data_IF_216551356277
#
_entry.id   IF_216551356277
#
_cell.length_a   1.000
_cell.length_b   1.000
_cell.length_c   1.000
_cell.angle_alpha   90.00
_cell.angle_beta   90.00
_cell.angle_gamma   90.00
#
_symmetry.space_group_name_H-M   'P 1'
#
loop_
_entity.id
_entity.type
_entity.pdbx_description
1 polymer ?
#
# COMPACT_ATOMS: atom_id res chain seq x y z
N UNK A 1 68.52 30.47 -4.57
CA UNK A 1 68.29 29.13 -3.49
C UNK A 1 66.23 29.64 -3.72
N UNK A 2 65.42 29.20 -4.75
CA UNK A 2 63.85 29.36 -4.36
C UNK A 2 63.43 27.99 -3.86
N UNK A 3 62.45 28.46 -2.50
CA UNK A 3 61.72 27.13 -2.09
C UNK A 3 60.36 27.19 -2.61
N UNK A 4 60.43 26.06 -3.53
CA UNK A 4 58.45 26.16 -3.91
C UNK A 4 57.45 25.03 -2.82
N UNK A 5 56.76 26.02 -2.17
CA UNK A 5 55.56 25.53 -1.25
C UNK A 5 54.79 24.96 -2.10
N UNK A 6 55.04 23.23 -2.38
CA UNK A 6 54.10 22.55 -2.79
C UNK A 6 52.47 22.35 -1.75
N UNK A 7 51.44 23.37 -1.99
CA UNK A 7 50.07 23.56 -1.17
C UNK A 7 49.29 22.72 -1.68
N UNK A 8 49.56 20.66 -1.13
CA UNK A 8 48.63 19.90 -1.23
C UNK A 8 47.15 20.41 -0.67
N UNK A 9 46.10 20.92 -1.73
CA UNK A 9 44.98 20.96 -1.64
C UNK A 9 44.31 19.53 -1.30
N UNK A 10 43.67 19.44 -0.14
CA UNK A 10 43.10 17.98 0.50
C UNK A 10 41.39 18.52 0.15
N UNK A 11 40.85 18.12 -0.59
CA UNK A 11 39.94 18.66 -1.35
C UNK A 11 38.87 16.94 -0.70
N UNK A 12 38.64 17.97 0.98
CA UNK A 12 37.62 16.74 1.39
C UNK A 12 36.31 17.24 0.68
N UNK A 13 35.73 16.06 -0.27
CA UNK A 13 34.45 15.55 -0.85
C UNK A 13 33.70 15.17 0.20
N UNK A 14 32.93 15.61 1.34
CA UNK A 14 31.89 15.84 2.25
C UNK A 14 30.57 15.27 0.98
N UNK A 15 30.48 13.83 0.97
CA UNK A 15 29.12 13.54 0.61
C UNK A 15 28.41 13.62 1.47
N UNK A 16 27.84 14.50 1.80
CA UNK A 16 26.50 14.54 2.50
C UNK A 16 25.82 13.89 2.62
N UNK A 17 25.46 12.71 3.19
CA UNK A 17 24.23 11.97 3.46
C UNK A 17 23.13 12.65 3.58
N UNK A 18 22.58 13.17 2.50
CA UNK A 18 21.12 13.80 2.97
C UNK A 18 20.74 12.61 4.30
N UNK A 19 20.59 12.87 5.44
CA UNK A 19 20.05 12.12 6.63
C UNK A 19 18.23 12.15 5.81
N UNK A 20 17.68 11.13 5.11
CA UNK A 20 16.53 11.17 4.67
C UNK A 20 15.48 11.07 5.45
N UNK A 21 15.05 12.22 6.27
CA UNK A 21 14.18 12.97 7.65
C UNK A 21 12.77 12.38 7.20
N UNK A 22 12.35 11.75 7.89
CA UNK A 22 11.16 10.63 8.28
C UNK A 22 10.04 11.77 8.09
N UNK A 23 9.43 11.93 6.99
CA UNK A 23 8.32 12.51 6.71
C UNK A 23 7.15 11.82 7.44
N UNK A 24 6.68 12.75 8.58
CA UNK A 24 5.74 12.31 9.73
C UNK A 24 4.50 13.20 8.93
N UNK A 25 3.57 13.13 8.88
CA UNK A 25 2.09 13.97 9.12
C UNK A 25 1.01 13.43 9.29
N UNK A 26 -0.16 14.48 9.59
CA UNK A 26 -1.41 13.79 9.25
C UNK A 26 -2.26 14.34 8.06
N UNK A 27 -2.79 13.16 7.27
CA UNK A 27 -3.38 12.92 6.04
C UNK A 27 -4.75 12.32 6.45
N UNK A 28 -5.58 12.69 5.74
CA UNK A 28 -7.10 12.17 5.01
C UNK A 28 -6.75 10.99 3.94
N UNK A 29 -7.82 9.71 4.19
CA UNK A 29 -7.49 9.00 3.41
C UNK A 29 -8.63 9.69 1.87
N UNK A 30 -8.07 9.65 0.56
CA UNK A 30 -8.93 10.07 -0.35
C UNK A 30 -9.54 9.12 -1.05
N UNK A 31 -8.99 8.12 -1.38
CA UNK A 31 -9.20 6.58 -2.09
C UNK A 31 -8.26 5.86 -2.74
N UNK A 32 -8.32 5.14 -3.49
CA UNK A 32 -7.03 3.88 -4.74
C UNK A 32 -7.50 4.54 -5.22
N UNK A 33 -6.18 4.33 -5.72
CA UNK A 33 -5.37 4.56 -7.28
C UNK A 33 -6.12 3.27 -7.66
N UNK A 34 -6.15 4.02 -9.21
CA UNK A 34 -6.69 3.35 -10.53
C UNK A 34 -6.08 1.69 -10.77
N UNK A 35 -5.20 1.48 -10.16
CA UNK A 35 -4.29 0.03 -10.09
C UNK A 35 -5.00 -0.60 -8.39
N UNK A 36 -5.98 -0.57 -8.06
CA UNK A 36 -6.70 -0.83 -6.81
C UNK A 36 -5.51 -1.54 -5.25
N UNK A 37 -4.26 -0.95 -5.68
CA UNK A 37 -3.37 -1.20 -4.55
C UNK A 37 -2.89 0.51 -3.83
N UNK A 38 -2.79 1.07 -4.49
CA UNK A 38 -1.83 2.08 -4.30
C UNK A 38 -2.96 3.05 -3.13
N UNK A 39 -3.09 3.49 -1.98
CA UNK A 39 -3.94 4.14 -1.07
C UNK A 39 -3.64 6.17 -1.38
N UNK A 40 -4.08 6.51 -1.98
CA UNK A 40 -4.18 8.55 -2.32
C UNK A 40 -4.54 8.82 -0.85
N UNK A 41 -3.58 9.79 -0.26
CA UNK A 41 -3.59 10.67 0.85
C UNK A 41 -3.93 11.78 0.48
N UNK A 42 -4.18 12.97 1.55
CA UNK A 42 -4.48 14.22 0.95
C UNK A 42 -3.69 15.24 2.41
N UNK A 43 -2.65 15.88 1.98
CA UNK A 43 -2.23 16.96 3.26
C UNK A 43 -2.96 18.42 2.47
N UNK A 44 -3.29 18.85 3.42
CA UNK A 44 -3.52 20.20 3.79
C UNK A 44 -2.61 21.14 3.40
N UNK A 45 -2.00 21.74 2.92
CA UNK A 45 -1.36 23.09 3.64
C UNK A 45 -1.35 23.77 2.36
N UNK A 46 -1.34 25.51 3.62
CA UNK A 46 -1.31 26.95 2.84
C UNK A 46 -3.15 26.63 2.06
N UNK A 47 -4.14 25.98 2.24
CA UNK A 47 -5.29 26.49 1.64
C UNK A 47 -5.49 25.11 0.03
N UNK A 48 -3.99 24.44 -0.05
CA UNK A 48 -4.14 23.50 -1.00
C UNK A 48 -3.63 22.50 -0.91
N UNK A 49 -4.90 21.70 -1.39
CA UNK A 49 -4.97 19.65 -1.02
C UNK A 49 -4.05 19.27 -2.03
N UNK A 50 -2.96 18.55 -1.27
CA UNK A 50 -1.78 18.03 -2.58
C UNK A 50 -2.15 16.49 -2.19
N UNK A 51 -2.14 15.86 -3.60
CA UNK A 51 -2.42 14.03 -3.17
C UNK A 51 -1.26 13.98 -3.50
N UNK A 52 -1.15 12.26 -2.32
CA UNK A 52 0.47 11.36 -2.77
C UNK A 52 -0.35 10.15 -2.86
N UNK A 53 0.32 9.26 -3.98
CA UNK A 53 0.01 8.27 -3.39
C UNK A 53 0.72 7.18 -2.77
N UNK A 54 0.46 6.44 -2.11
CA UNK A 54 1.08 5.56 -0.98
C UNK A 54 0.69 4.15 -1.25
N UNK A 55 2.31 3.34 -1.25
CA UNK A 55 1.96 1.99 -1.70
C UNK A 55 2.36 1.83 0.13
N UNK A 56 1.48 0.69 0.87
CA UNK A 56 1.85 0.24 2.06
C UNK A 56 3.22 -0.54 2.26
N UNK A 57 3.74 -0.44 3.39
CA UNK A 57 5.34 -1.05 3.48
C UNK A 57 4.77 -2.44 3.65
N UNK A 58 5.33 -3.32 2.83
CA UNK A 58 5.72 -4.69 2.92
C UNK A 58 4.19 -5.86 3.04
N UNK A 59 3.19 -4.68 2.52
CA UNK A 59 2.38 -5.52 1.95
C UNK A 59 1.60 -5.81 0.41
N UNK A 60 0.96 -6.76 0.19
CA UNK A 60 -0.16 -7.29 -1.11
C UNK A 60 -1.30 -6.94 -1.07
N UNK A 61 -1.55 -6.17 -1.95
CA UNK A 61 -3.09 -5.70 -1.53
C UNK A 61 -3.28 -6.92 -2.77
N UNK A 62 -4.40 -7.44 -2.17
CA UNK A 62 -5.13 -8.98 -3.20
C UNK A 62 -5.76 -8.27 -4.40
N UNK A 63 -6.50 -7.24 -4.09
CA UNK A 63 -7.40 -6.94 -5.50
C UNK A 63 -6.50 -6.72 -6.58
N UNK A 64 -5.44 -6.18 -6.04
CA UNK A 64 -4.06 -5.34 -7.61
C UNK A 64 -4.15 -6.47 -8.60
N UNK A 65 -4.06 -7.58 -8.11
CA UNK A 65 -3.87 -9.04 -9.50
C UNK A 65 -5.38 -8.84 -9.91
N UNK A 66 -6.83 -8.69 -9.78
CA UNK A 66 -7.61 -8.66 -10.80
C UNK A 66 -7.63 -9.00 -11.66
N UNK A 67 -7.32 -8.22 -12.92
CA UNK A 67 -7.32 -7.45 -14.06
C UNK A 67 -6.42 -8.64 -14.88
N UNK A 68 -5.79 -9.62 -13.96
CA UNK A 68 -5.10 -10.89 -14.79
C UNK A 68 -5.81 -11.69 -14.65
N UNK A 69 -7.33 -11.76 -13.49
CA UNK A 69 -7.90 -12.91 -13.92
C UNK A 69 -9.43 -12.30 -14.38
N UNK A 70 -10.21 -11.44 -13.98
CA UNK A 70 -11.02 -11.00 -15.06
C UNK A 70 -10.59 -9.80 -15.96
N UNK A 71 -10.86 -10.71 -17.62
CA UNK A 71 -10.53 -10.13 -18.35
C UNK A 71 -11.97 -9.08 -19.31
N UNK A 72 -12.93 -9.62 -18.63
CA UNK A 72 -14.15 -8.47 -19.09
C UNK A 72 -13.76 -6.92 -18.74
N UNK A 73 -14.38 -5.86 -18.97
CA UNK A 73 -13.96 -4.70 -18.89
C UNK A 73 -14.93 -4.22 -17.52
N UNK A 74 -16.31 -4.75 -18.14
CA UNK A 74 -17.61 -4.70 -16.99
C UNK A 74 -17.52 -5.35 -15.63
N UNK A 75 -17.15 -6.76 -16.15
CA UNK A 75 -17.23 -7.36 -14.67
C UNK A 75 -15.99 -6.62 -14.43
N UNK A 76 -14.78 -6.48 -14.23
CA UNK A 76 -13.74 -5.79 -13.33
C UNK A 76 -14.06 -4.67 -12.69
N UNK A 77 -14.93 -3.71 -13.74
CA UNK A 77 -15.79 -2.45 -13.07
C UNK A 77 -16.07 -2.96 -12.14
N UNK A 78 -17.51 -3.98 -12.14
CA UNK A 78 -18.20 -4.72 -11.26
C UNK A 78 -17.53 -5.05 -9.82
N UNK A 79 -16.64 -5.59 -10.40
CA UNK A 79 -15.90 -6.57 -8.61
C UNK A 79 -15.38 -4.92 -8.25
N UNK A 80 -14.41 -4.36 -8.58
CA UNK A 80 -13.72 -3.09 -8.36
C UNK A 80 -14.39 -2.01 -7.53
N UNK A 81 -15.77 -2.01 -8.35
CA UNK A 81 -16.97 -0.85 -7.11
C UNK A 81 -17.24 -1.69 -5.85
N UNK A 82 -17.20 -3.11 -6.20
CA UNK A 82 -17.55 -4.18 -5.32
C UNK A 82 -16.38 -4.26 -3.80
N UNK A 83 -15.29 -4.24 -4.45
CA UNK A 83 -14.37 -4.41 -3.81
C UNK A 83 -13.83 -2.79 -2.50
N UNK A 84 -13.57 -1.88 -3.62
CA UNK A 84 -14.07 -0.49 -2.97
C UNK A 84 -14.84 -0.22 -1.70
N UNK A 85 -16.34 -0.49 -1.76
CA UNK A 85 -16.88 -0.75 -0.84
C UNK A 85 -16.71 -1.93 -0.09
N UNK A 86 -16.17 -3.28 0.11
CA UNK A 86 -16.12 -3.85 0.96
C UNK A 86 -14.62 -3.08 1.65
N UNK A 87 -13.97 -2.64 0.90
CA UNK A 87 -12.83 -1.75 2.02
C UNK A 87 -12.95 -0.68 2.75
N UNK A 88 -14.15 0.43 2.46
CA UNK A 88 -14.76 1.41 3.23
C UNK A 88 -14.70 0.55 4.63
N UNK A 89 -15.18 -0.55 5.18
CA UNK A 89 -15.44 -1.22 6.54
C UNK A 89 -13.94 -0.89 7.35
N UNK A 90 -12.53 -1.40 6.53
CA UNK A 90 -11.45 -1.07 6.93
C UNK A 90 -10.85 0.47 7.25
N UNK A 91 -11.45 1.18 5.83
CA UNK A 91 -10.57 2.12 5.61
C UNK A 91 -11.01 3.03 5.08
N UNK A 92 -11.83 4.72 5.75
CA UNK A 92 -13.03 5.57 5.08
C UNK A 92 -12.50 6.68 4.50
N UNK A 93 -13.22 6.97 3.58
CA UNK A 93 -12.77 8.14 2.76
C UNK A 93 -12.76 9.12 3.54
N UNK A 94 -12.12 10.45 3.66
CA UNK A 94 -11.71 11.65 4.98
C UNK A 94 -11.34 11.03 5.86
N UNK A 95 -11.10 10.00 6.53
CA UNK A 95 -10.52 9.90 7.44
C UNK A 95 -8.91 9.87 7.89
N UNK A 96 -8.61 10.86 9.19
CA UNK A 96 -6.71 11.19 9.31
C UNK A 96 -6.56 10.26 9.84
N UNK A 97 -5.52 10.01 9.41
CA UNK A 97 -4.10 9.25 9.94
C UNK A 97 -2.66 9.78 9.83
N UNK A 98 -2.11 9.25 10.61
CA UNK A 98 -0.58 9.67 11.10
C UNK A 98 0.44 8.83 9.64
N UNK A 99 0.70 9.14 9.11
CA UNK A 99 1.44 8.84 7.56
C UNK A 99 3.21 8.55 7.69
N UNK A 100 3.58 8.09 7.70
CA UNK A 100 5.30 7.76 8.00
C UNK A 100 5.88 7.63 6.29
N UNK A 101 5.98 8.61 5.61
CA UNK A 101 6.43 8.60 4.30
C UNK A 101 8.09 7.80 4.62
N UNK A 102 7.93 6.91 4.17
CA UNK A 102 9.56 5.74 4.59
C UNK A 102 10.00 6.16 3.40
N UNK A 103 9.97 5.76 1.97
CA UNK A 103 10.98 5.82 0.86
C UNK A 103 10.04 6.52 -0.71
N UNK A 104 10.44 6.86 -1.34
CA UNK A 104 9.77 6.76 -2.78
C UNK A 104 10.23 6.21 -3.50
N UNK A 105 9.42 5.12 -4.05
CA UNK A 105 9.23 4.20 -5.54
C UNK A 105 9.37 5.51 -6.07
N UNK A 106 8.85 4.36 -7.18
CA UNK A 106 8.51 5.18 -8.90
C UNK A 106 7.92 6.08 -8.99
N UNK A 107 6.58 5.46 -8.46
CA UNK A 107 4.81 6.13 -8.76
C UNK A 107 4.42 5.85 -7.90
N UNK A 108 4.63 5.63 -6.32
CA UNK A 108 3.88 5.85 -4.88
C UNK A 108 5.90 6.18 -4.23
N UNK A 109 4.92 6.72 -3.28
CA UNK A 109 5.79 6.60 -1.61
C UNK A 109 5.71 5.29 -1.01
N UNK A 110 6.40 4.68 -0.60
CA UNK A 110 6.31 3.52 0.34
C UNK A 110 6.12 3.92 1.84
N UNK A 111 4.88 3.82 2.31
CA UNK A 111 4.56 4.40 4.07
C UNK A 111 3.98 3.34 4.62
N UNK A 112 4.28 3.42 5.86
CA UNK A 112 3.64 3.22 6.98
C UNK A 112 2.46 4.06 7.85
N UNK A 113 0.84 3.39 8.12
CA UNK A 113 0.12 4.44 8.34
C UNK A 113 -0.98 3.40 9.13
N UNK A 114 -0.90 4.92 10.12
CA UNK A 114 -1.83 4.36 11.41
C UNK A 114 -2.94 5.35 12.20
N UNK A 115 -3.66 5.15 13.18
CA UNK A 115 -4.61 6.08 13.66
C UNK A 115 -3.92 5.52 15.21
N UNK A 116 -4.67 6.41 16.24
CA UNK A 116 -4.08 6.14 17.53
C UNK A 116 -4.66 4.85 18.20
N UNK A 117 -5.32 3.87 17.71
CA UNK A 117 -5.84 2.60 18.18
C UNK A 117 -5.58 1.42 17.36
N UNK A 118 -4.75 1.40 15.77
CA UNK A 118 -4.03 0.93 15.36
C UNK A 118 -3.46 1.02 13.63
N UNK A 119 -3.22 0.01 13.34
CA UNK A 119 -1.70 0.29 12.55
C UNK A 119 -2.63 -0.57 11.35
N UNK A 120 -2.39 0.59 10.26
CA UNK A 120 -3.08 0.12 8.81
C UNK A 120 -3.47 -0.92 8.17
N UNK A 121 -1.66 -1.05 8.27
CA UNK A 121 -1.10 -2.70 7.51
C UNK A 121 -2.09 -3.86 8.41
N UNK A 122 -1.99 -4.10 9.73
CA UNK A 122 -2.44 -4.98 10.58
C UNK A 122 -3.58 -5.46 10.22
N UNK A 123 -5.04 -4.35 10.57
CA UNK A 123 -6.34 -3.61 9.93
C UNK A 123 -6.82 -4.57 8.53
N UNK A 124 -6.25 -4.15 7.69
CA UNK A 124 -6.10 -4.48 5.96
C UNK A 124 -5.85 -6.05 6.13
N UNK A 125 -4.78 -6.87 6.80
CA UNK A 125 -4.66 -8.18 6.78
C UNK A 125 -5.95 -8.83 7.62
N UNK A 126 -6.17 -8.57 9.00
CA UNK A 126 -6.62 -8.82 9.57
C UNK A 126 -8.72 -9.19 8.81
N UNK A 127 -8.58 -8.19 8.19
CA UNK A 127 -9.85 -7.79 7.51
C UNK A 127 -10.34 -8.83 6.44
N UNK A 128 -8.95 -9.21 5.62
CA UNK A 128 -8.40 -9.95 4.69
C UNK A 128 -8.40 -9.40 2.96
N UNK A 129 -8.14 -7.99 2.76
CA UNK A 129 -7.61 -7.15 1.92
C UNK A 129 -6.55 -7.58 1.72
N UNK A 130 -5.32 -7.61 2.40
CA UNK A 130 -3.59 -7.61 2.22
C UNK A 130 -3.66 -9.10 2.63
N UNK A 131 -2.11 -9.31 1.95
CA UNK A 131 -1.58 -10.38 2.39
C UNK A 131 -0.09 -10.18 2.83
N UNK A 132 0.68 -10.31 4.01
CA UNK A 132 2.13 -9.65 3.82
C UNK A 132 2.75 -10.69 2.90
N UNK A 133 4.11 -9.50 2.59
CA UNK A 133 5.07 -9.78 1.18
C UNK A 133 6.57 -10.93 2.23
N UNK A 134 6.59 -10.57 3.29
CA UNK A 134 8.02 -11.13 3.59
C UNK A 134 7.32 -11.40 5.47
N UNK A 135 7.62 -11.97 6.62
CA UNK A 135 7.84 -12.38 7.28
C UNK A 135 8.22 -11.62 8.33
N UNK A 136 7.94 -10.33 8.10
CA UNK A 136 7.95 -8.79 9.06
C UNK A 136 7.53 -9.10 10.45
N UNK A 137 6.44 -9.95 10.52
CA UNK A 137 5.67 -9.56 12.34
C UNK A 137 5.16 -10.98 12.00
N UNK A 138 4.94 -12.13 12.86
CA UNK A 138 4.49 -12.94 12.94
C UNK A 138 2.99 -12.55 13.72
N UNK A 139 2.76 -11.40 14.14
CA UNK A 139 1.47 -10.58 14.16
C UNK A 139 0.68 -10.85 12.91
N UNK A 140 1.23 -9.99 11.90
CA UNK A 140 0.86 -9.97 10.41
C UNK A 140 -0.03 -11.21 9.49
N UNK A 141 1.26 -12.39 9.86
CA UNK A 141 1.39 -13.90 9.43
C UNK A 141 0.06 -14.09 10.03
N UNK A 142 -0.16 -13.88 11.48
CA UNK A 142 -1.29 -15.28 12.36
C UNK A 142 -2.77 -14.04 11.60
N UNK A 143 -2.69 -13.13 11.58
CA UNK A 143 -3.79 -12.09 11.17
C UNK A 143 -4.51 -12.56 10.02
N UNK A 144 -3.14 -12.83 9.01
CA UNK A 144 -3.48 -13.16 7.30
C UNK A 144 -4.27 -15.01 7.15
N UNK A 145 -3.89 -16.09 8.27
CA UNK A 145 -4.33 -16.79 8.33
C UNK A 145 -5.70 -17.20 9.64
N UNK A 146 -5.98 -16.11 10.25
CA UNK A 146 -6.80 -16.07 10.79
C UNK A 146 -8.06 -15.29 9.88
N UNK A 147 -8.11 -14.26 8.56
CA UNK A 147 -8.62 -13.79 7.58
C UNK A 147 -9.31 -15.02 7.24
N UNK A 148 -8.13 -15.77 6.46
CA UNK A 148 -8.46 -16.61 5.50
C UNK A 148 -9.54 -17.68 6.48
N UNK A 149 -8.95 -18.49 7.22
CA UNK A 149 -9.90 -19.35 8.08
C UNK A 149 -11.54 -18.88 8.12
N UNK A 150 -11.28 -17.42 8.40
CA UNK A 150 -12.66 -16.67 9.07
C UNK A 150 -13.10 -16.39 7.71
N UNK A 151 -13.11 -16.55 6.19
CA UNK A 151 -13.46 -16.51 4.96
C UNK A 151 -13.68 -14.75 5.31
N UNK A 152 -12.84 -13.84 5.53
CA UNK A 152 -12.96 -12.45 5.61
C UNK A 152 -12.44 -11.99 4.49
N UNK A 153 -13.03 -10.83 4.12
CA UNK A 153 -12.41 -9.26 2.89
C UNK A 153 -13.20 -10.78 1.77
N UNK A 154 -11.31 -10.35 0.93
CA UNK A 154 -11.44 -11.42 -0.40
C UNK A 154 -11.09 -12.55 0.06
N UNK A 155 -11.29 -12.87 0.82
CA UNK A 155 -11.57 -14.76 1.18
C UNK A 155 -12.97 -14.95 1.04
N UNK A 156 -13.95 -14.38 1.44
CA UNK A 156 -15.54 -14.18 1.21
C UNK A 156 -15.62 -14.81 0.11
N UNK A 157 -16.82 -15.94 0.37
CA UNK A 157 -17.81 -16.62 -1.25
C UNK A 157 -17.89 -15.55 -2.17
N UNK A 158 -17.93 -14.35 -2.04
CA UNK A 158 -18.25 -13.05 -2.71
C UNK A 158 -16.95 -13.00 -3.53
N UNK A 159 -15.68 -13.29 -3.24
CA UNK A 159 -14.34 -12.48 -3.68
C UNK A 159 -13.48 -13.62 -4.32
N UNK A 160 -14.14 -14.90 -3.43
CA UNK A 160 -13.34 -16.43 -3.57
C UNK A 160 -12.34 -16.68 -4.58
N UNK A 161 -12.99 -16.44 -6.12
CA UNK A 161 -12.85 -16.83 -7.25
C UNK A 161 -11.69 -16.24 -7.39
N UNK A 162 -11.86 -15.19 -7.51
CA UNK A 162 -11.10 -13.70 -8.28
C UNK A 162 -9.71 -14.12 -6.84
N UNK A 163 -9.54 -14.15 -5.68
CA UNK A 163 -8.88 -14.73 -5.00
C UNK A 163 -7.94 -15.75 -5.04
N UNK A 164 -8.57 -16.72 -5.31
CA UNK A 164 -8.16 -17.97 -5.55
C UNK A 164 -7.26 -18.31 -6.94
N UNK A 165 -7.84 -17.41 -7.89
CA UNK A 165 -6.87 -16.96 -8.93
C UNK A 165 -5.82 -15.96 -9.02
N UNK A 166 -5.88 -15.12 -8.51
CA UNK A 166 -4.71 -14.02 -8.15
C UNK A 166 -3.50 -15.04 -7.30
N UNK A 167 -4.25 -15.62 -6.19
CA UNK A 167 -2.96 -16.23 -4.90
C UNK A 167 -2.26 -17.85 -5.77
N UNK A 168 -3.52 -18.38 -6.28
CA UNK A 168 -3.24 -19.41 -6.60
C UNK A 168 -2.99 -19.92 -8.18
N UNK A 169 -3.20 -18.97 -9.06
CA UNK A 169 -3.36 -19.22 -10.27
C UNK A 169 -4.55 -20.12 -10.84
N UNK A 170 -6.04 -20.22 -9.97
CA UNK A 170 -6.67 -21.27 -10.70
C UNK A 170 -7.39 -20.42 -11.22
N UNK A 171 -7.76 -21.05 -12.91
CA UNK A 171 -8.66 -20.05 -13.51
C UNK A 171 -9.99 -19.86 -13.27
N UNK A 172 -10.51 -18.72 -13.41
CA UNK A 172 -12.13 -18.43 -13.18
C UNK A 172 -12.82 -19.62 -13.66
N UNK A 173 -13.69 -19.41 -13.11
CA UNK A 173 -15.11 -20.67 -13.34
C UNK A 173 -15.53 -19.81 -14.56
N UNK A 174 -15.90 -20.61 -15.75
CA UNK A 174 -16.69 -20.35 -17.19
C UNK A 174 -17.99 -19.85 -16.62
N UNK A 175 -18.54 -18.74 -16.45
CA UNK A 175 -19.85 -18.19 -16.36
C UNK A 175 -20.46 -19.08 -17.49
N UNK A 176 -21.48 -19.99 -17.84
CA UNK A 176 -22.43 -20.20 -18.77
C UNK A 176 -23.21 -19.10 -18.75
N UNK A 177 -23.33 -18.45 -20.24
CA UNK A 177 -24.27 -16.99 -20.96
C UNK A 177 -25.58 -17.64 -21.29
#
# INVERSE_FOLDING_TARGET
>A
MKKIFLALAILLCTHGFAEQKDRYGIAAFAGLGDDGRTFVFTFRKAQKDRFFPCDLKNLNIIAAGASRCITDTKELRKFDKEYKKALESVIKPGKRYYVNLIDRGNDAYVCDVSDPKSNLRLDLVAAGFAVPITDDSELLLKAAEEAKEAKRGMYSAKFWDVTNCILNGVPMPKKDR
#
